data_IF_458838352987
#
_entry.id   IF_458838352987
#
_cell.length_a   1.000
_cell.length_b   1.000
_cell.length_c   1.000
_cell.angle_alpha   90.00
_cell.angle_beta   90.00
_cell.angle_gamma   90.00
#
_symmetry.space_group_name_H-M   'P 1'
#
loop_
_entity.id
_entity.type
_entity.pdbx_description
1 polymer ?
#
# COMPACT_ATOMS: atom_id res chain seq x y z
N UNK A 1 41.46 17.62 -29.51
CA UNK A 1 41.17 16.81 -28.02
C UNK A 1 40.25 17.37 -27.59
N UNK A 2 38.59 17.13 -27.92
CA UNK A 2 37.50 17.40 -27.36
C UNK A 2 36.97 17.19 -26.24
N UNK A 3 36.93 17.62 -25.19
CA UNK A 3 36.24 16.84 -23.61
C UNK A 3 34.93 17.14 -23.26
N UNK A 4 34.07 16.13 -24.23
CA UNK A 4 32.93 15.95 -23.99
C UNK A 4 32.46 16.22 -22.17
N UNK A 5 32.12 16.84 -21.78
CA UNK A 5 31.13 16.85 -20.48
C UNK A 5 30.28 16.22 -20.55
N UNK A 6 29.65 15.10 -19.77
CA UNK A 6 28.54 14.79 -20.10
C UNK A 6 27.93 15.09 -18.49
N UNK A 7 26.82 16.42 -18.74
CA UNK A 7 26.22 16.39 -17.53
C UNK A 7 24.77 15.55 -18.00
N UNK A 8 24.98 14.72 -16.57
CA UNK A 8 23.88 13.70 -16.40
C UNK A 8 22.57 14.42 -15.58
N UNK A 9 21.64 13.82 -16.06
CA UNK A 9 20.51 14.44 -15.31
C UNK A 9 20.01 14.62 -14.05
N UNK A 10 20.25 15.71 -13.45
CA UNK A 10 19.95 15.98 -12.12
C UNK A 10 18.51 15.95 -12.40
N UNK A 11 17.64 14.84 -11.66
CA UNK A 11 16.40 14.52 -11.40
C UNK A 11 16.44 16.11 -10.58
N UNK A 12 16.06 16.72 -11.08
CA UNK A 12 15.07 18.24 -9.92
C UNK A 12 13.78 17.62 -9.18
N UNK A 13 14.05 16.95 -8.14
CA UNK A 13 12.98 16.67 -6.95
C UNK A 13 12.54 17.85 -7.14
N UNK A 14 10.86 18.59 -7.99
CA UNK A 14 9.99 19.72 -7.54
C UNK A 14 9.50 19.35 -6.18
N UNK A 15 10.25 20.43 -4.91
CA UNK A 15 9.69 20.25 -3.46
C UNK A 15 8.64 21.04 -4.00
N UNK A 16 7.28 20.18 -3.80
CA UNK A 16 6.27 20.66 -3.96
C UNK A 16 5.84 21.66 -2.81
N UNK A 17 5.52 22.59 -3.43
CA UNK A 17 5.39 23.98 -2.23
C UNK A 17 4.46 23.96 -1.30
N UNK A 18 4.48 24.09 -0.20
CA UNK A 18 3.27 24.06 0.73
C UNK A 18 1.85 24.97 0.19
N UNK A 19 0.71 24.39 0.08
CA UNK A 19 -0.29 25.46 -0.57
C UNK A 19 -1.13 26.09 0.69
N UNK A 20 -0.46 26.65 1.83
CA UNK A 20 -1.08 27.42 2.18
C UNK A 20 -0.68 28.76 2.16
N UNK A 21 -0.17 29.06 1.83
CA UNK A 21 0.60 30.93 1.37
C UNK A 21 1.22 31.22 3.42
N UNK A 22 1.58 32.41 3.30
CA UNK A 22 1.77 33.42 4.52
C UNK A 22 0.68 34.33 5.12
N UNK A 23 0.60 33.85 6.44
CA UNK A 23 0.30 35.09 7.23
C UNK A 23 0.75 36.84 7.44
N UNK A 24 -0.27 37.55 7.44
CA UNK A 24 0.65 38.40 7.50
C UNK A 24 0.30 39.04 9.17
N UNK A 25 1.08 39.08 9.60
CA UNK A 25 1.12 39.55 11.50
C UNK A 25 0.99 40.67 11.73
N UNK A 26 0.58 41.78 10.57
CA UNK A 26 -0.22 42.91 10.50
C UNK A 26 -1.12 43.34 10.71
N UNK A 27 -2.16 42.08 10.05
CA UNK A 27 -3.21 41.79 10.10
C UNK A 27 -4.14 41.33 11.70
N UNK A 28 -3.28 41.35 12.61
CA UNK A 28 -3.91 40.94 14.12
C UNK A 28 -3.05 41.56 14.88
N UNK A 29 -3.95 41.70 16.25
CA UNK A 29 -3.89 42.41 17.53
C UNK A 29 -2.69 41.37 18.71
N UNK A 30 -2.97 40.41 18.52
CA UNK A 30 -2.69 39.32 19.31
C UNK A 30 -1.98 38.16 18.19
N UNK A 31 -1.48 37.26 19.48
CA UNK A 31 -1.11 36.03 18.88
C UNK A 31 -0.90 34.93 20.35
N UNK A 32 -0.53 33.67 19.96
CA UNK A 32 -0.63 32.85 21.09
C UNK A 32 0.57 31.51 19.88
N UNK A 33 1.28 30.51 21.11
CA UNK A 33 2.39 29.83 20.99
C UNK A 33 1.97 28.94 20.90
N UNK A 34 1.36 27.84 19.66
CA UNK A 34 1.61 26.49 19.81
C UNK A 34 3.01 25.40 19.64
N UNK A 35 3.05 24.17 20.39
CA UNK A 35 4.59 23.28 19.94
C UNK A 35 3.58 22.30 19.91
N UNK A 36 3.19 21.69 18.56
CA UNK A 36 2.42 20.90 18.47
C UNK A 36 3.15 19.27 17.88
N UNK A 37 2.57 18.19 17.76
CA UNK A 37 3.28 16.97 17.13
C UNK A 37 1.85 16.61 16.23
N UNK A 38 1.63 16.37 15.09
CA UNK A 38 1.01 15.30 14.18
C UNK A 38 1.16 14.10 14.29
N UNK A 39 0.11 13.42 14.38
CA UNK A 39 0.03 11.73 14.51
C UNK A 39 -1.04 11.43 13.48
N UNK A 40 -1.12 10.28 13.27
CA UNK A 40 -1.67 9.86 12.04
C UNK A 40 -1.79 7.73 12.65
N UNK A 41 -2.80 7.46 13.19
CA UNK A 41 -3.05 6.07 13.41
C UNK A 41 -1.99 5.94 14.45
N UNK A 42 -1.34 6.85 15.93
CA UNK A 42 -0.79 6.52 16.47
C UNK A 42 0.94 6.91 15.94
N UNK A 43 0.96 6.59 14.65
CA UNK A 43 2.41 7.26 14.43
C UNK A 43 2.60 8.39 14.08
N UNK A 44 4.27 9.30 14.29
CA UNK A 44 3.97 10.63 13.90
C UNK A 44 4.28 11.09 12.80
N UNK A 45 3.95 12.23 12.20
CA UNK A 45 3.72 12.41 11.20
C UNK A 45 5.10 13.26 10.83
N UNK A 46 6.10 13.15 9.64
CA UNK A 46 7.25 14.11 9.19
C UNK A 46 7.30 14.43 8.20
N UNK A 47 7.74 15.26 7.57
CA UNK A 47 7.81 15.63 6.46
C UNK A 47 6.48 16.46 5.95
N UNK A 48 5.91 17.27 6.76
CA UNK A 48 4.60 17.46 6.63
C UNK A 48 4.57 19.73 6.93
N UNK A 49 3.35 19.93 6.84
CA UNK A 49 2.94 21.19 7.08
C UNK A 49 2.25 21.57 7.87
N UNK A 50 2.08 21.09 9.08
CA UNK A 50 0.78 22.09 9.83
C UNK A 50 0.28 23.52 9.70
N UNK A 51 -0.91 23.55 9.76
CA UNK A 51 -1.80 25.25 9.34
C UNK A 51 -2.93 25.22 10.63
N UNK A 52 -2.79 26.38 11.20
CA UNK A 52 -4.17 26.46 11.54
C UNK A 52 -4.88 27.46 10.97
N UNK A 53 -5.78 27.10 11.00
CA UNK A 53 -6.92 27.87 10.16
C UNK A 53 -8.72 28.55 11.65
N UNK A 54 -9.23 29.71 11.41
CA UNK A 54 -10.10 30.14 11.49
C UNK A 54 -10.89 30.33 10.57
N UNK A 55 -11.92 29.50 10.49
CA UNK A 55 -12.81 29.18 8.79
C UNK A 55 -11.75 29.07 7.57
N UNK A 56 -12.19 29.66 7.29
CA UNK A 56 -11.19 29.62 5.87
C UNK A 56 -9.66 30.26 6.13
N UNK A 57 -9.67 30.97 6.94
CA UNK A 57 -8.53 31.92 6.76
C UNK A 57 -7.02 31.37 7.89
N UNK A 58 -5.88 31.62 7.23
CA UNK A 58 -4.91 31.08 7.56
C UNK A 58 -4.44 31.82 8.24
N UNK A 59 -3.98 31.13 9.89
CA UNK A 59 -3.81 32.02 11.57
C UNK A 59 -2.66 31.64 11.70
N UNK A 60 -1.94 30.78 11.30
CA UNK A 60 -0.49 30.22 11.68
C UNK A 60 0.34 28.89 11.19
N UNK A 61 0.90 29.11 10.43
CA UNK A 61 2.03 28.27 9.78
C UNK A 61 3.14 27.43 10.80
N UNK A 62 3.06 25.73 10.73
CA UNK A 62 3.94 25.52 11.47
C UNK A 62 5.68 25.25 11.20
N UNK A 63 6.54 25.03 11.65
CA UNK A 63 7.85 25.42 11.54
C UNK A 63 8.65 24.18 12.43
N UNK A 64 9.57 23.49 11.19
CA UNK A 64 9.65 21.90 12.44
C UNK A 64 10.58 22.46 13.17
N UNK A 65 10.85 22.00 14.11
CA UNK A 65 11.82 22.20 15.34
C UNK A 65 13.42 21.41 14.65
N UNK A 66 14.62 22.23 14.77
CA UNK A 66 15.43 21.88 14.69
C UNK A 66 16.44 20.20 15.55
N UNK A 67 15.81 20.76 16.55
CA UNK A 67 16.23 19.88 17.69
C UNK A 67 15.60 18.55 18.39
N UNK A 68 14.19 18.64 18.01
CA UNK A 68 12.78 18.04 18.35
C UNK A 68 12.70 16.92 16.95
N UNK A 69 12.59 16.22 16.76
CA UNK A 69 12.06 15.70 15.30
C UNK A 69 10.56 15.15 15.30
N UNK A 70 9.85 15.67 14.15
CA UNK A 70 8.54 15.82 14.59
C UNK A 70 7.75 16.42 15.05
N UNK A 71 8.66 17.41 15.94
CA UNK A 71 7.39 18.94 16.62
C UNK A 71 8.14 19.90 15.82
N UNK A 72 6.89 20.67 15.64
CA UNK A 72 6.28 21.77 15.21
C UNK A 72 5.86 23.26 16.14
N UNK A 73 6.75 24.19 16.04
CA UNK A 73 6.60 25.75 16.53
C UNK A 73 5.63 26.21 15.89
N UNK A 74 4.54 26.63 15.98
CA UNK A 74 3.41 27.44 15.08
C UNK A 74 2.88 28.93 16.40
N UNK A 75 3.11 29.89 15.50
CA UNK A 75 2.44 31.33 15.87
C UNK A 75 1.43 31.81 15.23
N UNK A 76 0.50 31.32 16.33
CA UNK A 76 -0.97 31.52 15.84
C UNK A 76 -1.33 33.08 15.88
N UNK A 77 -2.13 33.84 14.96
CA UNK A 77 -2.39 35.36 15.26
C UNK A 77 -4.19 35.01 14.98
N UNK A 78 -4.52 36.49 16.10
CA UNK A 78 -5.91 36.43 15.89
C UNK A 78 -6.32 37.77 17.13
N UNK A 79 -7.56 38.07 17.05
CA UNK A 79 -8.14 39.71 17.41
C UNK A 79 -8.40 38.94 19.06
N UNK A 80 -9.54 37.96 19.19
CA UNK A 80 -10.66 37.31 20.01
C UNK A 80 -10.16 36.44 20.64
N UNK A 81 -9.94 36.34 21.85
CA UNK A 81 -10.32 34.95 22.85
C UNK A 81 -11.55 34.29 22.51
N UNK A 82 -11.46 32.90 22.22
CA UNK A 82 -12.73 32.29 22.09
C UNK A 82 -12.51 32.00 20.28
N UNK A 83 -12.04 32.70 19.70
CA UNK A 83 -11.97 32.08 17.90
C UNK A 83 -11.88 30.38 18.07
N UNK A 84 -13.11 30.24 16.89
CA UNK A 84 -12.33 28.89 17.10
C UNK A 84 -11.30 28.61 15.65
N UNK A 85 -10.40 27.19 16.38
CA UNK A 85 -9.61 27.05 15.55
C UNK A 85 -9.84 25.83 14.99
N UNK A 86 -9.05 25.39 13.63
CA UNK A 86 -8.81 23.92 13.33
C UNK A 86 -7.38 23.50 12.88
N UNK A 87 -7.04 22.72 12.85
CA UNK A 87 -5.56 22.06 11.88
C UNK A 87 -5.83 21.80 10.20
N UNK A 88 -5.43 22.17 9.57
CA UNK A 88 -5.19 21.32 8.34
C UNK A 88 -3.28 20.81 8.10
N UNK A 89 -3.20 19.79 7.54
CA UNK A 89 -1.81 19.34 7.58
C UNK A 89 -1.63 18.67 5.77
N UNK A 90 -0.75 19.74 5.28
CA UNK A 90 -0.08 19.05 4.11
C UNK A 90 0.91 17.74 4.04
N UNK A 91 0.58 16.74 3.54
CA UNK A 91 1.00 15.57 3.78
C UNK A 91 1.16 15.19 2.47
N UNK A 92 2.12 14.50 1.80
CA UNK A 92 2.42 13.61 0.64
C UNK A 92 1.58 14.59 -0.40
N UNK A 93 1.42 15.93 -0.60
CA UNK A 93 0.65 16.44 -1.95
C UNK A 93 -0.64 16.71 -1.56
N UNK A 94 -1.22 16.13 -0.46
CA UNK A 94 -2.59 16.15 -0.28
C UNK A 94 -2.90 17.27 1.35
N UNK A 95 -3.88 17.94 1.06
CA UNK A 95 -4.15 18.32 2.48
C UNK A 95 -4.96 17.21 3.50
N UNK A 96 -5.13 17.21 4.63
CA UNK A 96 -5.58 16.70 5.05
C UNK A 96 -6.39 17.51 6.34
N UNK A 97 -7.73 17.48 6.85
CA UNK A 97 -8.09 18.48 7.91
C UNK A 97 -8.56 17.38 9.03
N UNK A 98 -8.33 17.93 10.25
CA UNK A 98 -8.83 17.34 11.70
C UNK A 98 -10.15 17.86 12.35
N UNK A 99 -11.21 17.25 12.92
CA UNK A 99 -12.07 17.57 13.28
C UNK A 99 -11.56 18.20 14.96
N UNK A 100 -10.08 18.00 15.30
CA UNK A 100 -9.68 18.54 16.48
C UNK A 100 -9.90 20.16 16.16
N UNK A 101 -10.63 20.37 17.37
CA UNK A 101 -10.79 21.90 17.42
C UNK A 101 -10.26 22.50 18.65
N UNK A 102 -9.42 23.83 18.89
CA UNK A 102 -9.59 24.43 20.14
C UNK A 102 -9.64 25.69 19.74
N UNK A 103 -9.67 26.53 20.84
CA UNK A 103 -10.00 28.02 20.62
C UNK A 103 -8.69 29.12 20.94
N UNK A 104 -8.87 30.03 20.27
CA UNK A 104 -7.58 31.07 20.13
C UNK A 104 -7.55 31.55 21.68
N UNK A 105 -6.48 31.65 22.02
CA UNK A 105 -6.57 32.66 24.04
C UNK A 105 -5.42 33.23 23.40
N UNK A 106 -5.67 35.08 23.44
CA UNK A 106 -4.29 36.00 24.04
C UNK A 106 -3.65 35.70 24.61
N UNK A 107 -2.05 35.54 24.19
CA UNK A 107 -0.88 35.40 24.59
C UNK A 107 -0.65 34.04 25.45
N UNK A 108 -1.59 32.82 25.03
CA UNK A 108 -1.59 31.58 25.94
C UNK A 108 -0.42 31.12 25.08
N UNK A 109 0.18 29.61 25.68
CA UNK A 109 1.14 28.94 25.19
C UNK A 109 0.91 27.46 25.24
N UNK A 110 0.71 26.65 24.25
CA UNK A 110 -0.08 25.61 24.39
C UNK A 110 1.13 24.51 23.96
N UNK A 111 1.16 23.35 24.50
CA UNK A 111 2.15 22.45 24.45
C UNK A 111 3.96 22.92 24.88
N UNK A 112 4.82 22.13 24.71
CA UNK A 112 6.20 22.30 25.31
C UNK A 112 6.70 21.40 24.35
N UNK A 113 8.10 21.23 24.08
CA UNK A 113 8.80 20.16 23.03
C UNK A 113 9.15 18.87 23.68
N UNK A 114 8.63 18.95 25.08
CA UNK A 114 9.01 17.89 25.91
C UNK A 114 7.63 16.89 26.09
N UNK A 115 6.46 17.96 26.04
CA UNK A 115 4.68 17.68 26.39
C UNK A 115 4.38 18.45 25.08
N UNK A 116 4.66 18.11 23.87
CA UNK A 116 3.63 18.99 22.28
C UNK A 116 2.25 18.68 22.66
N UNK A 117 1.35 19.37 22.14
CA UNK A 117 -0.16 18.99 21.93
C UNK A 117 -0.07 18.49 20.44
N UNK A 118 -1.07 17.61 21.17
CA UNK A 118 -0.89 16.49 19.98
C UNK A 118 -2.26 16.73 18.97
N UNK A 119 -1.78 16.62 17.95
CA UNK A 119 -3.34 16.85 17.05
C UNK A 119 -3.28 15.44 15.84
N UNK A 120 -4.40 14.30 16.34
CA UNK A 120 -4.93 13.25 15.98
C UNK A 120 -5.12 13.86 14.41
N UNK A 121 -4.49 13.29 13.29
CA UNK A 121 -5.26 13.44 11.88
C UNK A 121 -6.09 11.97 11.83
N UNK A 122 -7.06 11.82 10.55
CA UNK A 122 -7.64 10.94 10.41
C UNK A 122 -7.32 10.22 9.04
N UNK A 123 -6.96 8.75 9.70
CA UNK A 123 -6.09 7.68 9.08
C UNK A 123 -7.03 7.65 7.80
N UNK A 124 -6.48 7.81 6.49
CA UNK A 124 -7.17 7.18 5.40
C UNK A 124 -7.78 5.65 5.29
N UNK A 125 -8.79 5.26 5.54
CA UNK A 125 -9.68 4.03 5.24
C UNK A 125 -10.09 3.72 4.10
N UNK A 126 -9.31 2.42 2.82
CA UNK A 126 -9.84 2.31 1.75
C UNK A 126 -10.63 1.22 2.17
N UNK A 127 -11.61 0.95 2.03
CA UNK A 127 -12.46 -0.77 1.97
C UNK A 127 -12.63 -0.85 0.44
N UNK A 128 -12.94 -2.34 0.41
CA UNK A 128 -13.03 -2.78 -1.18
C UNK A 128 -13.70 -4.46 -0.94
N UNK A 129 -14.68 -4.95 -1.87
CA UNK A 129 -15.66 -6.33 -1.59
C UNK A 129 -14.52 -7.17 -2.39
N UNK A 130 -14.04 -8.43 -1.84
CA UNK A 130 -13.62 -9.42 -2.40
C UNK A 130 -14.56 -9.80 -3.07
N UNK A 131 -13.97 -10.99 -4.04
CA UNK A 131 -15.00 -11.71 -5.14
C UNK A 131 -14.55 -13.14 -4.54
N UNK A 132 -15.54 -13.94 -4.03
CA UNK A 132 -14.82 -15.36 -3.74
C UNK A 132 -13.58 -15.46 -2.94
N UNK A 133 -13.29 -13.74 -2.13
CA UNK A 133 -11.84 -13.70 -1.48
C UNK A 133 -10.94 -13.22 -1.98
N UNK A 134 -10.66 -12.89 -3.87
CA UNK A 134 -9.40 -12.41 -4.51
C UNK A 134 -10.31 -10.70 -4.38
N UNK A 135 -9.38 -10.24 -4.38
CA UNK A 135 -9.92 -8.72 -5.04
C UNK A 135 -8.08 -8.12 -5.22
N UNK A 136 -8.11 -6.92 -6.13
CA UNK A 136 -7.18 -6.37 -6.55
C UNK A 136 -7.08 -4.99 -5.70
N UNK A 137 -5.69 -4.09 -5.80
CA UNK A 137 -5.91 -3.26 -4.97
C UNK A 137 -4.17 -2.34 -5.38
N UNK A 138 -4.41 -1.35 -5.74
CA UNK A 138 -3.22 0.08 -5.59
C UNK A 138 -3.64 1.66 -4.59
N UNK A 139 -2.95 1.15 -3.74
CA UNK A 139 -3.46 1.88 -2.32
C UNK A 139 -2.61 3.50 -2.63
N UNK A 140 -2.70 4.97 -2.43
CA UNK A 140 -2.01 5.78 -2.54
C UNK A 140 -0.88 6.10 -1.47
N UNK A 141 -1.16 5.27 -0.58
CA UNK A 141 -0.52 5.43 1.01
C UNK A 141 0.47 3.95 1.35
N UNK A 142 1.18 4.08 1.75
CA UNK A 142 1.42 2.59 3.10
C UNK A 142 0.33 2.18 3.44
N UNK A 143 -0.02 1.03 4.07
CA UNK A 143 -0.79 0.27 4.08
C UNK A 143 -0.80 -0.85 5.00
N UNK A 144 -1.40 -1.15 6.39
CA UNK A 144 -0.96 -2.04 6.91
C UNK A 144 -1.95 -3.68 6.35
N UNK A 145 -1.35 -4.36 6.27
CA UNK A 145 -2.04 -5.83 5.35
C UNK A 145 -2.81 -6.35 6.74
N UNK A 146 -3.96 -5.98 6.60
CA UNK A 146 -5.04 -6.78 7.67
C UNK A 146 -4.93 -8.52 7.66
N UNK A 147 -5.08 -8.62 8.58
CA UNK A 147 -4.91 -10.30 9.59
C UNK A 147 -5.76 -10.83 8.73
N UNK A 148 -5.56 -12.08 8.42
CA UNK A 148 -5.82 -13.26 7.12
C UNK A 148 -6.25 -12.65 5.92
N UNK A 149 -5.45 -11.79 5.22
CA UNK A 149 -5.13 -11.52 4.00
C UNK A 149 -3.82 -11.40 3.57
N UNK A 150 -4.08 -12.15 2.47
CA UNK A 150 -2.30 -12.14 1.62
C UNK A 150 -2.44 -11.30 0.44
N UNK A 151 -0.94 -10.87 0.20
CA UNK A 151 -1.03 -9.90 -1.05
C UNK A 151 -0.06 -10.57 -2.35
N UNK A 152 -0.05 -10.58 -3.14
CA UNK A 152 0.35 -11.01 -4.41
C UNK A 152 0.88 -9.93 -5.54
N UNK A 153 2.18 -10.06 -5.62
CA UNK A 153 2.85 -9.42 -6.87
C UNK A 153 2.48 -10.32 -8.41
N UNK A 154 2.55 -9.72 -9.05
CA UNK A 154 2.63 -10.80 -10.56
C UNK A 154 4.27 -11.07 -10.88
N UNK A 155 5.19 -11.90 -10.61
CA UNK A 155 6.46 -11.80 -11.02
C UNK A 155 6.75 -12.25 -13.02
N UNK A 156 5.27 -13.14 -13.62
CA UNK A 156 5.40 -13.75 -14.67
C UNK A 156 4.13 -13.82 -15.33
N UNK A 157 4.47 -14.62 -16.53
CA UNK A 157 3.34 -15.27 -17.65
C UNK A 157 3.78 -16.46 -18.11
N UNK A 158 3.88 -17.82 -17.00
CA UNK A 158 4.45 -18.87 -18.08
C UNK A 158 3.05 -19.97 -18.54
N UNK A 159 2.88 -20.58 -19.81
CA UNK A 159 1.91 -21.16 -20.19
C UNK A 159 0.95 -21.08 -20.16
N UNK A 160 0.65 -19.75 -20.56
CA UNK A 160 -0.57 -18.99 -20.28
C UNK A 160 -1.35 -18.59 -19.13
N UNK A 161 -0.44 -18.64 -17.72
CA UNK A 161 -0.84 -18.66 -16.32
C UNK A 161 -0.49 -17.93 -16.03
N UNK A 162 -0.67 -16.68 -14.97
CA UNK A 162 -0.17 -15.77 -14.20
C UNK A 162 0.12 -16.06 -13.29
N UNK A 163 1.61 -16.08 -13.12
CA UNK A 163 2.26 -16.67 -11.82
C UNK A 163 2.67 -15.22 -10.92
N UNK A 164 2.16 -15.67 -9.39
CA UNK A 164 2.15 -14.49 -8.25
C UNK A 164 3.03 -15.27 -7.06
N UNK A 165 3.54 -13.94 -6.61
CA UNK A 165 4.10 -14.90 -5.70
C UNK A 165 3.82 -13.58 -4.29
N UNK A 166 3.88 -14.05 -2.99
CA UNK A 166 3.47 -13.49 -1.73
C UNK A 166 4.26 -12.67 -1.69
N UNK A 167 3.58 -11.41 -1.49
CA UNK A 167 4.78 -10.20 -0.67
C UNK A 167 4.90 -10.52 0.42
N UNK A 168 6.53 -10.26 0.85
CA UNK A 168 6.56 -10.59 2.63
C UNK A 168 6.61 -9.16 3.38
N UNK A 169 6.32 -9.37 4.21
CA UNK A 169 5.98 -8.12 5.31
C UNK A 169 4.78 -7.62 5.88
N UNK A 170 3.96 -7.62 6.64
CA UNK A 170 3.05 -6.50 7.51
C UNK A 170 2.59 -5.36 6.63
N UNK A 171 3.35 -4.80 5.48
CA UNK A 171 2.99 -3.15 5.09
C UNK A 171 2.86 -3.50 3.57
N UNK A 172 1.73 -3.17 2.67
CA UNK A 172 1.75 -2.89 1.28
C UNK A 172 2.33 -1.88 1.19
N UNK A 173 3.30 -1.25 0.50
CA UNK A 173 3.83 -0.20 -0.17
C UNK A 173 2.98 0.77 -0.91
N UNK A 174 2.92 1.52 -1.11
CA UNK A 174 2.19 2.51 -1.90
C UNK A 174 2.38 2.74 -2.98
N UNK A 175 1.41 2.85 -3.82
CA UNK A 175 1.22 2.65 -5.35
C UNK A 175 2.17 1.49 -5.91
N UNK A 176 1.77 0.69 -4.94
CA UNK A 176 2.03 -0.83 -5.18
C UNK A 176 0.80 -1.98 -5.58
N UNK A 177 0.85 -1.87 -7.53
CA UNK A 177 -0.95 -2.99 -7.51
C UNK A 177 -0.23 -4.22 -7.00
N UNK A 178 -1.68 -4.66 -6.57
CA UNK A 178 -1.59 -6.15 -5.79
C UNK A 178 -2.53 -7.00 -6.12
N UNK A 179 -2.74 -8.18 -6.56
CA UNK A 179 -3.88 -8.92 -6.19
C UNK A 179 -3.79 -9.60 -4.62
N UNK A 180 -4.60 -9.59 -3.94
CA UNK A 180 -4.98 -9.91 -2.64
C UNK A 180 -5.82 -11.21 -2.54
N UNK A 181 -5.72 -11.87 -1.22
CA UNK A 181 -6.57 -13.47 -0.93
C UNK A 181 -6.77 -13.05 0.49
N UNK A 182 -8.26 -12.86 0.50
CA UNK A 182 -9.04 -12.24 1.59
C UNK A 182 -9.50 -13.24 2.41
N UNK A 183 -8.91 -14.40 3.09
CA UNK A 183 -9.69 -15.43 3.59
C UNK A 183 -10.99 -15.44 4.51
N UNK A 184 -11.92 -15.88 3.80
CA UNK A 184 -13.21 -15.92 4.57
C UNK A 184 -14.20 -14.45 4.61
N UNK A 185 -13.40 -13.76 3.96
CA UNK A 185 -13.99 -11.68 4.54
C UNK A 185 -14.40 -11.81 2.84
N UNK A 186 -15.64 -10.83 3.04
CA UNK A 186 -16.27 -10.17 2.17
C UNK A 186 -15.59 -8.92 1.77
N UNK A 187 -15.16 -8.17 2.54
CA UNK A 187 -14.91 -7.05 2.47
C UNK A 187 -13.01 -6.48 3.15
N UNK A 188 -12.27 -6.27 2.87
CA UNK A 188 -11.46 -5.85 3.47
C UNK A 188 -10.95 -4.08 3.52
N UNK A 189 -10.81 -3.58 4.59
CA UNK A 189 -10.35 -2.56 5.04
C UNK A 189 -8.58 -1.97 4.98
N UNK A 190 -7.74 -1.28 4.37
CA UNK A 190 -6.51 -1.01 4.62
C UNK A 190 -6.66 0.63 5.25
N UNK A 191 -5.97 0.45 6.36
CA UNK A 191 -5.67 1.54 6.89
C UNK A 191 -3.98 2.06 6.64
N UNK A 192 -3.94 3.13 6.42
CA UNK A 192 -2.67 3.92 6.26
C UNK A 192 -1.89 3.14 7.19
N UNK A 193 -0.41 3.67 7.16
CA UNK A 193 0.76 3.44 7.84
C UNK A 193 1.97 4.63 7.53
N UNK A 194 2.42 5.05 8.54
CA UNK A 194 3.67 5.66 8.12
C UNK A 194 4.93 4.69 8.23
N UNK A 195 5.75 4.17 7.28
CA UNK A 195 6.80 3.20 6.86
C UNK A 195 7.26 3.58 6.20
N UNK A 196 8.21 3.30 6.23
CA UNK A 196 9.83 3.26 4.96
C UNK A 196 9.40 1.71 4.46
N UNK A 197 8.93 1.13 3.84
CA UNK A 197 8.97 0.34 2.65
C UNK A 197 9.48 0.48 1.46
N UNK A 198 10.55 -1.17 1.07
CA UNK A 198 10.98 -1.30 0.10
C UNK A 198 9.42 -1.98 -0.96
N UNK A 199 9.53 -0.87 -2.27
CA UNK A 199 8.50 -1.40 -3.61
C UNK A 199 9.13 -2.83 -3.93
N UNK A 200 8.60 -4.03 -4.48
CA UNK A 200 9.00 -4.95 -4.99
C UNK A 200 9.49 -4.64 -6.29
N UNK A 201 10.46 -5.35 -6.37
CA UNK A 201 11.56 -5.26 -7.70
C UNK A 201 10.83 -5.84 -9.36
N UNK A 202 10.04 -6.92 -8.99
CA UNK A 202 9.48 -7.48 -10.06
C UNK A 202 7.59 -7.21 -9.70
N UNK A 203 6.57 -6.89 -10.53
CA UNK A 203 5.66 -6.83 -10.31
C UNK A 203 5.10 -6.30 -12.20
N UNK A 204 4.59 -6.95 -12.80
CA UNK A 204 3.77 -7.17 -14.09
C UNK A 204 2.46 -6.34 -14.16
N UNK A 205 1.70 -6.30 -12.59
CA UNK A 205 0.61 -5.57 -12.51
C UNK A 205 0.66 -3.68 -12.89
N UNK A 206 -0.42 -3.63 -13.63
CA UNK A 206 -0.64 -2.74 -13.31
C UNK A 206 -1.41 -1.54 -12.35
N UNK A 207 -1.33 -0.46 -12.09
CA UNK A 207 -2.36 -0.12 -10.83
C UNK A 207 -2.70 1.24 -11.08
N UNK A 208 -3.45 1.80 -10.42
CA UNK A 208 -4.42 3.26 -10.62
C UNK A 208 -4.88 3.38 -9.11
N UNK A 209 -4.72 4.47 -8.64
CA UNK A 209 -5.11 5.35 -7.41
C UNK A 209 -6.68 6.04 -8.01
N UNK A 210 -6.71 6.82 -8.89
CA UNK A 210 -7.98 6.64 -9.39
C UNK A 210 -9.09 6.46 -10.82
N UNK A 211 -10.22 6.51 -11.10
CA UNK A 211 -10.77 5.91 -11.92
C UNK A 211 -10.29 6.71 -13.03
N UNK A 212 -9.71 5.84 -13.96
CA UNK A 212 -9.52 5.84 -15.50
C UNK A 212 -10.04 5.06 -16.49
N UNK A 213 -10.40 5.65 -17.24
CA UNK A 213 -10.50 5.59 -18.86
C UNK A 213 -10.04 4.21 -19.87
N UNK A 214 -10.07 3.39 -19.92
CA UNK A 214 -9.71 2.28 -20.74
C UNK A 214 -10.51 2.21 -22.02
N UNK A 215 -10.07 1.25 -23.02
CA UNK A 215 -10.52 1.01 -24.77
C UNK A 215 -11.27 -0.33 -24.19
N UNK A 216 -12.29 -0.77 -24.18
CA UNK A 216 -12.37 -2.06 -24.06
C UNK A 216 -11.54 -3.38 -25.19
N UNK A 217 -11.60 -4.15 -23.94
CA UNK A 217 -10.46 -4.82 -24.42
C UNK A 217 -8.65 -4.92 -24.19
N UNK A 218 -8.78 -3.49 -24.29
CA UNK A 218 -7.13 -3.42 -23.84
C UNK A 218 -6.47 -4.13 -22.74
N UNK A 219 -7.08 -4.27 -21.53
CA UNK A 219 -6.42 -4.62 -20.66
C UNK A 219 -7.06 -5.87 -19.88
N UNK A 220 -6.54 -6.68 -18.89
CA UNK A 220 -6.92 -7.97 -18.60
C UNK A 220 -7.45 -7.21 -16.38
N UNK A 221 -8.65 -7.75 -16.12
CA UNK A 221 -9.13 -7.37 -14.83
C UNK A 221 -9.33 -8.80 -14.13
N UNK A 222 -9.45 -8.54 -13.04
CA UNK A 222 -9.65 -9.99 -12.19
C UNK A 222 -10.81 -10.01 -12.11
N UNK A 223 -11.63 -11.10 -12.82
CA UNK A 223 -13.08 -11.81 -12.94
C UNK A 223 -13.08 -13.07 -12.81
N UNK A 224 -14.20 -13.43 -13.45
CA UNK A 224 -14.96 -15.30 -13.76
C UNK A 224 -14.26 -15.48 -15.20
N UNK A 225 -13.99 -15.95 -15.43
CA UNK A 225 -14.23 -16.73 -17.19
C UNK A 225 -15.81 -17.07 -17.29
N UNK A 226 -16.27 -16.25 -18.51
CA UNK A 226 -17.46 -16.67 -18.54
C UNK A 226 -17.89 -18.07 -18.90
N UNK A 227 -17.02 -19.09 -19.39
CA UNK A 227 -17.52 -20.21 -20.00
C UNK A 227 -17.19 -21.23 -18.88
N UNK A 228 -16.49 -21.25 -17.92
CA UNK A 228 -15.71 -22.10 -17.15
C UNK A 228 -15.51 -21.61 -15.64
N UNK A 229 -16.13 -20.48 -14.94
CA UNK A 229 -16.46 -20.17 -13.93
C UNK A 229 -14.95 -19.54 -12.83
N UNK A 230 -13.72 -20.32 -13.84
CA UNK A 230 -13.02 -19.81 -13.23
C UNK A 230 -12.12 -18.34 -12.72
N UNK A 231 -11.56 -18.22 -11.87
CA UNK A 231 -11.24 -16.69 -11.21
C UNK A 231 -9.36 -16.86 -12.18
N UNK A 232 -9.37 -15.45 -12.44
CA UNK A 232 -8.30 -15.23 -13.34
C UNK A 232 -8.38 -13.50 -13.51
N UNK A 233 -7.49 -13.18 -14.49
CA UNK A 233 -7.40 -12.10 -15.06
C UNK A 233 -7.84 -11.88 -16.60
N UNK A 234 -9.02 -11.46 -17.28
CA UNK A 234 -9.40 -11.52 -18.29
C UNK A 234 -9.87 -10.48 -18.64
N UNK A 235 -9.97 -10.61 -20.20
CA UNK A 235 -10.64 -9.48 -20.85
C UNK A 235 -11.52 -8.43 -20.50
N UNK A 236 -10.77 -7.16 -20.16
CA UNK A 236 -12.34 -6.06 -19.86
C UNK A 236 -13.28 -5.73 -20.68
N UNK A 237 -14.32 -6.23 -20.63
CA UNK A 237 -14.78 -5.37 -21.61
C UNK A 237 -15.92 -3.76 -21.49
N UNK A 238 -15.26 -3.47 -20.40
CA UNK A 238 -15.65 -2.31 -20.16
C UNK A 238 -14.59 -1.10 -20.54
N UNK A 239 -15.05 0.17 -20.13
CA UNK A 239 -14.67 1.61 -20.71
C UNK A 239 -13.99 2.30 -19.37
N UNK A 240 -13.68 1.60 -18.10
CA UNK A 240 -13.65 2.28 -17.38
C UNK A 240 -12.74 1.47 -16.24
N UNK A 241 -12.16 1.64 -15.31
CA UNK A 241 -11.25 0.96 -14.19
C UNK A 241 -11.30 2.09 -12.98
N UNK A 242 -11.80 1.43 -11.89
CA UNK A 242 -12.27 2.08 -10.87
C UNK A 242 -11.09 2.71 -9.90
N UNK A 243 -10.93 3.44 -9.17
CA UNK A 243 -10.03 3.57 -8.13
C UNK A 243 -9.54 2.27 -7.12
N UNK A 244 -8.26 2.78 -7.09
CA UNK A 244 -7.59 2.08 -6.10
C UNK A 244 -7.11 0.02 -6.79
N UNK A 245 -7.32 -0.18 -8.03
CA UNK A 245 -7.37 -1.35 -8.74
C UNK A 245 -5.93 -1.58 -9.40
N UNK A 246 -5.56 -3.04 -9.06
CA UNK A 246 -4.51 -3.25 -10.16
C UNK A 246 -5.08 -3.91 -11.47
N UNK A 247 -4.35 -4.36 -12.32
CA UNK A 247 -4.74 -4.59 -13.59
C UNK A 247 -3.52 -5.31 -14.68
N UNK A 248 -3.67 -6.03 -15.66
CA UNK A 248 -2.45 -6.26 -16.38
C UNK A 248 -2.86 -5.45 -18.33
N UNK A 249 -1.94 -4.30 -17.89
CA UNK A 249 -1.77 -3.37 -19.11
C UNK A 249 -1.28 -4.14 -20.38
N UNK A 250 -0.15 -4.83 -20.28
CA UNK A 250 0.43 -5.76 -21.21
C UNK A 250 0.05 -6.98 -21.81
N UNK A 251 -0.93 -7.14 -22.61
CA UNK A 251 -1.85 -8.67 -23.04
C UNK A 251 -1.11 -8.72 -24.11
N UNK A 252 -0.68 -10.67 -23.76
CA UNK A 252 0.25 -11.29 -24.78
C UNK A 252 -0.54 -11.46 -26.05
N UNK A 253 -0.38 -10.98 -27.16
CA UNK A 253 -0.66 -11.35 -28.54
C UNK A 253 -1.60 -12.49 -28.37
N UNK A 254 -3.02 -12.58 -28.84
CA UNK A 254 -3.72 -13.67 -28.55
C UNK A 254 -4.51 -14.33 -27.44
N UNK A 255 -4.01 -13.34 -25.96
CA UNK A 255 -4.29 -13.83 -24.91
C UNK A 255 -6.07 -13.61 -24.37
N UNK A 256 -6.77 -14.09 -24.32
CA UNK A 256 -8.53 -13.70 -23.96
C UNK A 256 -8.27 -13.29 -22.08
N UNK A 257 -7.20 -13.59 -21.41
CA UNK A 257 -7.17 -14.31 -20.18
C UNK A 257 -6.02 -14.88 -19.76
N UNK A 258 -6.03 -15.32 -17.89
CA UNK A 258 -4.87 -15.60 -17.39
C UNK A 258 -5.99 -16.52 -16.44
N UNK A 259 -5.42 -17.68 -15.96
CA UNK A 259 -5.61 -18.51 -14.77
C UNK A 259 -4.09 -17.87 -13.31
N UNK A 260 -4.82 -17.61 -12.38
CA UNK A 260 -3.48 -17.36 -11.69
C UNK A 260 -3.21 -18.66 -10.81
N UNK A 261 -2.00 -18.35 -10.60
CA UNK A 261 -0.73 -19.44 -9.85
C UNK A 261 -0.34 -19.19 -8.97
N UNK A 262 -0.71 -19.50 -7.67
CA UNK A 262 0.15 -19.00 -6.55
C UNK A 262 1.49 -19.95 -6.45
N UNK A 263 2.52 -19.26 -6.93
CA UNK A 263 3.99 -19.74 -6.16
C UNK A 263 4.20 -19.85 -4.29
N UNK A 264 4.31 -21.44 -4.44
CA UNK A 264 4.35 -21.77 -3.05
C UNK A 264 5.51 -21.08 -2.38
N UNK A 265 5.38 -19.64 -1.26
CA UNK A 265 6.33 -19.51 -0.63
C UNK A 265 6.91 -20.00 0.46
N UNK A 266 7.81 -21.03 0.17
CA UNK A 266 8.04 -21.86 0.70
C UNK A 266 9.12 -22.87 0.04
N UNK A 267 10.83 -22.92 -0.01
CA UNK A 267 11.87 -23.79 -0.68
C UNK A 267 10.78 -25.07 -1.00
N UNK A 268 10.32 -25.30 -1.99
CA UNK A 268 9.98 -26.36 -3.09
C UNK A 268 10.68 -26.56 -3.77
N UNK A 269 11.77 -26.58 -4.27
CA UNK A 269 12.53 -27.45 -5.12
C UNK A 269 11.75 -28.75 -5.58
N UNK A 270 10.98 -28.16 -6.35
CA UNK A 270 9.77 -29.36 -7.50
C UNK A 270 10.52 -29.08 -8.88
N UNK A 271 11.63 -30.31 -8.68
CA UNK A 271 11.86 -30.64 -10.43
C UNK A 271 10.75 -30.81 -10.67
N UNK A 272 10.08 -30.07 -11.99
CA UNK A 272 8.95 -30.45 -12.78
C UNK A 272 9.79 -31.44 -13.51
N UNK A 273 9.36 -32.89 -12.99
CA UNK A 273 9.84 -34.06 -13.85
C UNK A 273 8.78 -34.36 -14.83
N UNK A 274 9.10 -34.11 -16.39
CA UNK A 274 8.24 -34.54 -17.32
C UNK A 274 7.74 -36.13 -17.79
N UNK A 275 6.70 -35.77 -17.25
CA UNK A 275 6.97 -37.50 -17.58
C UNK A 275 6.60 -37.72 -19.23
N UNK A 276 7.35 -38.58 -19.37
CA UNK A 276 7.28 -39.42 -20.43
C UNK A 276 7.79 -40.86 -19.95
N UNK A 277 6.50 -41.22 -19.34
CA UNK A 277 6.23 -42.48 -19.59
C UNK A 277 7.34 -43.36 -18.58
N UNK A 278 6.76 -43.98 -17.02
CA UNK A 278 7.40 -45.04 -16.77
C UNK A 278 6.90 -44.90 -15.75
N UNK A 279 6.65 -44.82 -14.29
CA UNK A 279 6.17 -44.13 -12.83
C UNK A 279 7.46 -45.17 -11.52
N UNK A 280 8.28 -45.45 -12.12
CA UNK A 280 9.12 -45.93 -11.34
C UNK A 280 8.84 -44.88 -9.64
N UNK A 281 7.55 -45.15 -8.90
CA UNK A 281 7.31 -44.61 -7.74
C UNK A 281 8.09 -44.42 -6.31
N UNK A 282 9.05 -43.17 -6.27
CA UNK A 282 9.86 -43.20 -5.04
C UNK A 282 8.62 -42.82 -3.91
N UNK A 283 8.99 -43.88 -2.71
CA UNK A 283 8.59 -43.29 -1.74
C UNK A 283 9.43 -43.12 -0.78
N UNK A 284 9.81 -41.94 0.40
CA UNK A 284 10.87 -41.76 1.10
C UNK A 284 10.20 -42.05 2.79
N UNK A 285 11.18 -42.52 3.57
CA UNK A 285 10.76 -42.24 4.94
C UNK A 285 10.60 -40.90 5.49
N UNK A 286 10.52 -40.64 6.92
CA UNK A 286 10.41 -38.94 7.16
C UNK A 286 11.58 -38.69 7.47
N UNK A 287 12.29 -39.11 7.04
CA UNK A 287 14.72 -39.11 7.36
C UNK A 287 14.31 -38.73 5.94
N UNK A 288 13.54 -38.80 4.93
CA UNK A 288 14.38 -38.35 3.56
C UNK A 288 15.19 -39.39 2.95
N UNK A 289 14.74 -40.99 3.56
CA UNK A 289 15.24 -42.07 2.98
C UNK A 289 14.74 -43.12 1.74
N UNK A 290 15.02 -42.51 0.95
CA UNK A 290 14.15 -43.33 -0.48
C UNK A 290 13.97 -45.37 0.44
N UNK A 291 12.81 -45.69 0.04
CA UNK A 291 11.90 -46.52 0.49
C UNK A 291 12.51 -47.71 -1.31
N UNK A 292 13.33 -48.43 -0.74
CA UNK A 292 13.63 -50.05 -2.03
C UNK A 292 12.63 -50.58 -2.05
N UNK A 293 11.42 -50.81 -1.25
CA UNK A 293 10.02 -51.01 -1.69
C UNK A 293 8.97 -50.61 -1.21
N UNK A 294 6.97 -51.10 -1.33
CA UNK A 294 6.59 -50.60 -0.91
C UNK A 294 6.14 -50.52 0.53
N UNK A 295 5.95 -49.45 1.01
CA UNK A 295 5.91 -49.75 2.39
C UNK A 295 4.74 -50.29 3.01
N UNK A 296 4.81 -51.42 4.08
CA UNK A 296 4.06 -52.43 4.33
C UNK A 296 3.38 -51.73 5.99
N UNK A 297 4.25 -51.35 6.41
CA UNK A 297 4.09 -50.70 8.47
C UNK A 297 3.28 -49.45 8.13
N UNK A 298 2.59 -49.71 9.37
CA UNK A 298 1.71 -48.43 9.98
C UNK A 298 3.21 -47.48 10.01
N UNK A 299 3.15 -46.24 9.45
CA UNK A 299 3.83 -45.23 9.60
C UNK A 299 3.52 -43.98 8.30
N UNK A 300 4.17 -42.43 8.76
CA UNK A 300 3.94 -41.36 7.77
C UNK A 300 5.46 -41.95 6.59
N UNK A 301 4.98 -41.88 5.49
CA UNK A 301 5.94 -41.39 4.10
C UNK A 301 5.49 -40.38 3.50
N UNK A 302 6.50 -39.86 2.53
CA UNK A 302 6.59 -39.00 1.58
C UNK A 302 6.78 -39.40 0.23
N UNK A 303 5.18 -39.16 -0.37
CA UNK A 303 5.23 -40.26 -2.27
C UNK A 303 4.35 -38.37 -2.66
N UNK A 304 5.70 -38.10 -3.80
CA UNK A 304 5.04 -37.05 -5.06
C UNK A 304 5.37 -35.87 -3.91
N UNK A 305 6.23 -35.47 -3.16
CA UNK A 305 6.10 -34.08 -1.81
C UNK A 305 4.85 -34.34 -1.50
N UNK A 306 4.42 -35.24 -0.79
CA UNK A 306 2.95 -34.90 -0.30
C UNK A 306 2.87 -36.35 0.86
N UNK A 307 2.45 -35.50 2.14
CA UNK A 307 2.39 -36.60 3.39
C UNK A 307 1.62 -37.96 3.17
N UNK A 308 1.91 -39.13 3.23
CA UNK A 308 0.98 -40.40 3.09
C UNK A 308 1.19 -41.22 4.54
N UNK A 309 -0.33 -41.53 4.94
CA UNK A 309 -0.23 -42.00 6.11
C UNK A 309 -1.15 -43.76 5.52
N UNK A 310 0.12 -44.56 6.05
CA UNK A 310 -0.34 -46.07 5.75
C UNK A 310 -1.28 -46.34 7.29
N UNK A 311 -2.44 -46.18 7.01
CA UNK A 311 -3.36 -47.21 8.21
C UNK A 311 -3.47 -48.48 8.18
#
# INVERSE_FOLDING_TARGET
MVLLLLVGPTSLMAQMSDPFGEVDSHDYYSSMSLTVMVKMNGDTLKDITPAVFSGTQLRGKGELSSKNPGVYFITVYGDQTGEPLHFKVFSGGRIIETDDGMSFIINDVKGSPKHPYIVDLPAPVISMTSVEGWATTCLPFNAEIPEGVTTYTATGIEDGELKVTALTGNILPKNTPVLIKANGKNSVEWLSRIATVETPTTNIFSGTNESMAVEPNSVLTLGHNKETGEIGFWCYSGSSIAANRAYIANIPAGSRGMRIVCEPTGVSNTMRLHNNGKTNEKVYDISGRQLSSKPTTRSIYVKHGKKVILR
#
